data_IF_363247131415
#
_entry.id   IF_363247131415
#
_cell.length_a   1.000
_cell.length_b   1.000
_cell.length_c   1.000
_cell.angle_alpha   90.00
_cell.angle_beta   90.00
_cell.angle_gamma   90.00
#
_symmetry.space_group_name_H-M   'P 1'
#
loop_
_entity.id
_entity.type
_entity.pdbx_description
1 polymer ?
#
# COMPACT_ATOMS: atom_id res chain seq x y z
N UNK A 1 -51.10 -5.54 26.31
CA UNK A 1 -50.55 -5.64 25.53
C UNK A 1 -48.91 -5.43 25.96
N UNK A 2 -47.84 -5.94 25.43
CA UNK A 2 -46.41 -5.60 26.18
C UNK A 2 -45.59 -4.63 24.92
N UNK A 3 -45.26 -4.11 25.15
CA UNK A 3 -44.48 -3.03 24.48
C UNK A 3 -43.24 -3.66 24.19
N UNK A 4 -42.93 -3.57 23.05
CA UNK A 4 -41.98 -4.11 22.33
C UNK A 4 -41.06 -2.91 22.03
N UNK A 5 -40.49 -3.15 22.68
CA UNK A 5 -39.06 -2.16 22.42
C UNK A 5 -38.09 -2.50 21.29
N UNK A 6 -38.57 -1.38 20.48
CA UNK A 6 -37.48 -1.74 19.08
C UNK A 6 -35.90 -1.41 19.38
N UNK A 7 -34.95 -2.47 19.68
CA UNK A 7 -33.99 -1.80 19.60
C UNK A 7 -33.75 -1.33 18.04
N UNK A 8 -33.60 0.27 17.68
CA UNK A 8 -32.75 0.70 17.32
C UNK A 8 -31.64 0.22 16.61
N UNK A 9 -31.19 -0.72 16.23
CA UNK A 9 -29.56 -1.05 16.02
C UNK A 9 -29.05 -0.13 15.06
N UNK A 10 -29.32 1.03 15.09
CA UNK A 10 -28.26 2.42 14.77
C UNK A 10 -27.39 2.14 15.37
N UNK A 11 -25.71 1.44 15.12
CA UNK A 11 -24.97 1.87 15.88
C UNK A 11 -24.75 3.30 15.26
N UNK A 12 -24.70 4.24 15.73
CA UNK A 12 -24.03 5.64 15.12
C UNK A 12 -22.65 5.66 14.76
N UNK A 13 -22.38 5.62 13.45
CA UNK A 13 -20.78 5.61 13.28
C UNK A 13 -20.01 6.32 13.73
N UNK A 14 -19.43 5.86 14.65
CA UNK A 14 -18.54 6.66 15.68
C UNK A 14 -17.56 7.76 14.76
N UNK A 15 -16.90 7.04 13.75
CA UNK A 15 -16.03 8.10 12.97
C UNK A 15 -16.71 7.73 11.42
N UNK A 16 -16.81 8.57 10.63
CA UNK A 16 -17.57 8.85 9.14
C UNK A 16 -16.04 8.95 8.41
N UNK A 17 -15.84 7.50 7.76
CA UNK A 17 -14.71 7.09 7.06
C UNK A 17 -15.19 6.98 5.54
N UNK A 18 -14.05 7.46 4.38
CA UNK A 18 -14.61 7.13 3.09
C UNK A 18 -13.42 6.35 2.45
N UNK A 19 -13.42 5.84 2.00
CA UNK A 19 -12.64 5.36 0.47
C UNK A 19 -13.30 5.96 -0.81
N UNK A 20 -12.10 6.79 -1.14
CA UNK A 20 -12.51 7.57 -2.55
C UNK A 20 -11.42 6.53 -3.57
N UNK A 21 -11.88 5.10 -4.40
CA UNK A 21 -11.16 5.27 -5.47
C UNK A 21 -11.60 5.99 -7.22
N UNK A 22 -9.44 6.33 -7.60
CA UNK A 22 -9.33 7.37 -8.11
C UNK A 22 -9.16 6.49 -9.47
N UNK A 23 -9.84 6.63 -10.74
CA UNK A 23 -9.41 5.95 -11.69
C UNK A 23 -9.48 4.60 -11.84
N UNK A 24 -9.00 3.60 -13.02
CA UNK A 24 -9.36 2.26 -13.10
C UNK A 24 -8.91 1.67 -12.09
N UNK A 25 -7.82 1.81 -11.53
CA UNK A 25 -6.91 0.73 -10.27
C UNK A 25 -7.65 0.93 -9.34
N UNK A 26 -7.68 2.41 -8.87
CA UNK A 26 -8.85 2.90 -7.63
C UNK A 26 -10.15 1.89 -7.84
N UNK A 27 -10.47 2.27 -8.85
CA UNK A 27 -11.78 1.91 -9.14
C UNK A 27 -11.86 0.07 -8.34
N UNK A 28 -11.40 -0.26 -9.13
CA UNK A 28 -10.96 -1.99 -8.87
C UNK A 28 -10.45 -1.98 -7.27
N UNK A 29 -9.66 -1.62 -6.97
CA UNK A 29 -9.48 -1.83 -5.16
C UNK A 29 -10.78 -1.77 -4.42
N UNK A 30 -11.69 -0.76 -4.90
CA UNK A 30 -13.05 0.01 -4.00
C UNK A 30 -13.92 -1.69 -4.31
N UNK A 31 -14.51 -1.59 -5.24
CA UNK A 31 -14.89 -2.67 -6.07
C UNK A 31 -14.55 -4.35 -5.05
N UNK A 32 -13.35 -4.78 -5.06
CA UNK A 32 -12.95 -5.79 -4.52
C UNK A 32 -13.12 -5.21 -2.96
N UNK A 33 -13.06 -4.46 -2.37
CA UNK A 33 -13.47 -3.63 -1.02
C UNK A 33 -14.71 -4.60 -0.27
N UNK A 34 -15.62 -3.64 -1.33
CA UNK A 34 -17.02 -4.57 -1.52
C UNK A 34 -17.32 -5.48 -1.55
N UNK A 35 -16.83 -6.43 -2.53
CA UNK A 35 -16.97 -7.86 -2.83
C UNK A 35 -15.97 -8.36 -1.31
N UNK A 36 -15.33 -8.45 -0.44
CA UNK A 36 -14.86 -8.78 0.64
C UNK A 36 -15.29 -8.26 1.79
N UNK A 37 -16.53 -7.45 1.57
CA UNK A 37 -17.38 -6.81 2.63
C UNK A 37 -17.43 -6.23 3.59
N UNK A 38 -15.89 -5.26 3.46
CA UNK A 38 -15.58 -4.00 4.29
C UNK A 38 -17.02 -3.16 4.72
N UNK A 39 -17.55 -3.06 5.58
CA UNK A 39 -18.87 -2.51 6.40
C UNK A 39 -18.18 -1.12 7.07
N UNK A 40 -16.99 -1.07 7.49
CA UNK A 40 -16.36 0.20 8.34
C UNK A 40 -16.34 1.11 7.42
N UNK A 41 -16.29 2.09 6.26
CA UNK A 41 -15.94 2.75 5.41
C UNK A 41 -17.16 2.56 4.42
N UNK A 42 -18.02 4.02 3.75
CA UNK A 42 -18.22 4.13 2.77
C UNK A 42 -17.76 4.34 1.32
N UNK A 43 -17.78 3.85 0.70
CA UNK A 43 -17.15 4.03 -0.95
C UNK A 43 -17.51 4.74 -2.28
N UNK A 44 -16.88 5.76 -2.59
CA UNK A 44 -17.00 6.39 -3.45
C UNK A 44 -15.92 6.39 -4.50
N UNK A 45 -16.57 6.22 -5.91
CA UNK A 45 -15.46 5.87 -7.11
C UNK A 45 -15.32 7.13 -8.04
N UNK A 46 -14.58 7.69 -8.14
CA UNK A 46 -14.01 8.88 -9.16
C UNK A 46 -13.62 8.35 -10.63
N UNK A 47 -14.07 8.62 -11.46
CA UNK A 47 -13.25 8.72 -12.99
C UNK A 47 -13.67 9.05 -13.87
N UNK A 48 -13.04 9.10 -15.01
CA UNK A 48 -13.23 9.92 -16.62
C UNK A 48 -13.89 9.04 -17.34
N UNK A 49 -13.50 7.65 -17.27
CA UNK A 49 -14.30 6.55 -17.86
C UNK A 49 -15.74 6.14 -17.37
N UNK A 50 -16.52 6.41 -18.43
CA UNK A 50 -18.02 5.96 -17.57
C UNK A 50 -18.31 4.66 -18.05
N UNK A 51 -17.69 3.59 -18.95
CA UNK A 51 -17.93 2.79 -18.56
C UNK A 51 -17.22 1.62 -17.44
N UNK A 52 -16.00 2.20 -17.21
CA UNK A 52 -15.08 2.23 -16.06
C UNK A 52 -16.27 1.84 -14.71
N UNK A 53 -17.29 3.49 -14.59
CA UNK A 53 -17.80 3.68 -13.64
C UNK A 53 -19.44 2.86 -13.64
N UNK A 54 -19.78 2.49 -14.72
CA UNK A 54 -21.39 1.63 -14.70
C UNK A 54 -20.76 0.10 -14.27
N UNK A 55 -19.60 0.03 -14.29
CA UNK A 55 -19.23 -1.57 -13.39
C UNK A 55 -18.46 -1.51 -12.49
N UNK A 56 -18.22 -0.16 -11.44
CA UNK A 56 -18.55 -0.19 -10.42
C UNK A 56 -19.89 -0.14 -9.40
N UNK A 57 -18.97 -1.08 -8.15
CA UNK A 57 -20.09 -1.21 -7.17
C UNK A 57 -20.08 -0.26 -5.58
N UNK A 58 -19.89 0.74 -6.09
CA UNK A 58 -19.63 2.00 -5.02
C UNK A 58 -21.29 2.54 -5.23
N UNK A 59 -21.05 2.39 -3.98
CA UNK A 59 -22.82 3.11 -3.49
C UNK A 59 -22.65 4.93 -4.51
N UNK A 60 -21.43 5.66 -4.21
CA UNK A 60 -21.41 6.61 -4.94
C UNK A 60 -20.12 6.66 -6.04
N UNK A 61 -20.38 7.93 -7.26
CA UNK A 61 -19.81 7.50 -8.34
C UNK A 61 -19.98 8.74 -9.03
N UNK A 62 -18.62 9.22 -9.06
CA UNK A 62 -18.55 10.74 -9.91
C UNK A 62 -17.81 10.90 -10.87
N UNK A 63 -18.33 11.06 -12.21
CA UNK A 63 -17.99 11.58 -13.62
C UNK A 63 -17.36 12.33 -13.30
N UNK A 64 -15.93 12.53 -13.28
CA UNK A 64 -14.86 13.87 -13.61
C UNK A 64 -14.68 13.83 -15.39
N UNK A 65 -14.47 15.44 -14.98
CA UNK A 65 -13.85 15.74 -16.53
C UNK A 65 -15.04 15.38 -17.79
N UNK A 66 -16.53 15.93 -17.91
CA UNK A 66 -17.23 15.27 -18.82
C UNK A 66 -16.92 15.79 -19.91
N UNK A 67 -17.06 17.32 -20.06
CA UNK A 67 -16.94 17.94 -20.97
C UNK A 67 -14.95 17.99 -21.67
N UNK A 68 -13.99 17.55 -20.59
CA UNK A 68 -12.82 17.28 -21.41
C UNK A 68 -12.99 15.98 -22.06
N UNK A 69 -13.16 14.96 -21.40
CA UNK A 69 -12.99 13.60 -21.78
C UNK A 69 -14.01 12.61 -22.51
N UNK A 70 -15.36 13.32 -22.50
CA UNK A 70 -16.60 13.20 -23.24
C UNK A 70 -16.91 11.33 -22.71
N UNK A 71 -16.40 11.30 -21.54
CA UNK A 71 -16.73 9.89 -20.51
C UNK A 71 -15.96 8.80 -21.46
N UNK A 72 -14.87 8.86 -21.58
CA UNK A 72 -13.77 7.94 -22.73
C UNK A 72 -12.33 8.01 -22.18
N UNK A 73 -12.04 8.67 -20.62
CA UNK A 73 -10.95 8.53 -19.86
C UNK A 73 -9.97 9.66 -20.44
N UNK A 74 -9.13 9.60 -19.58
CA UNK A 74 -7.82 10.79 -19.87
C UNK A 74 -6.79 10.40 -20.87
N UNK A 75 -6.90 9.02 -21.09
CA UNK A 75 -5.84 8.18 -22.53
C UNK A 75 -4.86 7.96 -21.82
N UNK A 76 -4.48 7.77 -20.79
CA UNK A 76 -3.32 7.99 -20.31
C UNK A 76 -2.10 8.93 -19.81
N UNK A 77 -2.87 10.52 -19.92
CA UNK A 77 -2.11 11.41 -19.79
C UNK A 77 -2.60 11.74 -18.43
N UNK A 78 -1.89 12.49 -17.46
CA UNK A 78 -2.02 13.16 -16.02
C UNK A 78 -2.64 14.09 -15.58
N UNK A 79 -2.13 15.06 -16.74
CA UNK A 79 -2.28 16.41 -17.18
C UNK A 79 -4.54 16.42 -17.34
N UNK A 80 -4.60 15.34 -18.03
CA UNK A 80 -5.86 15.63 -18.55
C UNK A 80 -6.54 15.12 -17.95
N UNK A 81 -6.25 14.37 -16.48
CA UNK A 81 -6.69 13.53 -15.15
C UNK A 81 -7.17 14.79 -14.54
N UNK A 82 -5.86 15.70 -14.31
CA UNK A 82 -5.79 16.71 -13.30
C UNK A 82 -6.91 17.36 -13.61
N UNK A 83 -6.80 18.16 -14.54
CA UNK A 83 -8.20 19.49 -15.21
C UNK A 83 -9.44 18.41 -15.52
N UNK A 84 -9.48 16.95 -15.43
CA UNK A 84 -11.09 16.77 -14.95
C UNK A 84 -11.53 16.70 -13.72
N UNK A 85 -10.42 16.27 -12.76
CA UNK A 85 -11.00 16.65 -11.42
C UNK A 85 -11.00 18.22 -10.60
N UNK A 86 -10.00 19.11 -11.26
CA UNK A 86 -10.50 20.37 -11.41
C UNK A 86 -11.75 20.79 -11.70
N UNK A 87 -12.62 20.32 -13.26
CA UNK A 87 -14.02 20.75 -13.90
C UNK A 87 -14.89 20.41 -12.81
N UNK A 88 -14.72 19.25 -11.91
CA UNK A 88 -15.48 18.91 -10.71
C UNK A 88 -15.39 18.96 -9.63
N UNK A 89 -14.44 20.00 -9.00
CA UNK A 89 -14.34 20.03 -7.95
C UNK A 89 -15.28 20.62 -6.68
N UNK A 90 -16.14 20.95 -7.41
CA UNK A 90 -17.54 21.41 -6.16
C UNK A 90 -18.30 19.90 -5.87
N UNK A 91 -18.15 18.76 -7.12
CA UNK A 91 -19.02 17.64 -6.86
C UNK A 91 -17.83 16.45 -5.90
N UNK A 92 -16.67 16.75 -6.26
CA UNK A 92 -16.33 16.16 -5.30
C UNK A 92 -16.57 16.49 -3.76
N UNK A 93 -16.09 17.57 -3.65
CA UNK A 93 -16.20 18.24 -2.24
C UNK A 93 -17.89 17.96 -1.79
N UNK A 94 -18.86 17.74 -2.32
CA UNK A 94 -20.13 17.76 -1.98
C UNK A 94 -20.19 16.43 -1.25
N UNK A 95 -19.42 15.47 -2.34
CA UNK A 95 -19.60 13.71 -1.73
C UNK A 95 -18.67 13.57 -0.75
N UNK A 96 -17.46 14.49 -0.30
CA UNK A 96 -16.57 14.38 1.28
C UNK A 96 -17.31 15.17 1.93
N UNK A 97 -18.47 15.89 1.69
CA UNK A 97 -18.68 16.45 3.36
C UNK A 97 -18.90 15.56 4.29
N UNK A 98 -19.12 15.95 5.35
CA UNK A 98 -19.33 14.94 6.64
C UNK A 98 -18.41 14.09 6.73
N UNK A 99 -17.10 13.92 5.76
CA UNK A 99 -16.23 12.81 6.39
C UNK A 99 -15.16 13.45 7.37
N UNK A 100 -14.95 12.14 8.17
CA UNK A 100 -13.51 12.64 9.33
C UNK A 100 -12.27 12.62 8.67
N UNK A 101 -12.03 11.37 7.59
CA UNK A 101 -11.21 10.82 6.84
C UNK A 101 -11.33 9.57 6.02
N UNK A 102 -10.91 10.23 5.04
CA UNK A 102 -10.41 9.75 3.28
C UNK A 102 -9.45 9.07 3.01
N UNK A 103 -9.52 7.83 2.64
CA UNK A 103 -8.48 7.18 1.83
C UNK A 103 -8.58 7.27 0.65
N UNK A 104 -7.61 7.69 -0.13
CA UNK A 104 -7.46 7.96 -1.63
C UNK A 104 -6.64 6.44 -2.02
N UNK A 105 -6.99 6.00 -2.63
CA UNK A 105 -6.79 4.83 -3.70
C UNK A 105 -6.35 4.79 -5.26
N UNK A 106 -5.41 4.82 -5.39
CA UNK A 106 -5.32 4.86 -7.00
C UNK A 106 -4.14 3.94 -7.49
N UNK A 107 -4.50 3.41 -8.91
CA UNK A 107 -3.28 2.87 -9.34
C UNK A 107 -2.33 4.06 -10.22
N UNK A 108 -1.14 4.58 -9.80
CA UNK A 108 -0.31 5.08 -10.24
C UNK A 108 0.19 4.87 -11.93
N UNK A 109 0.73 6.11 -12.68
CA UNK A 109 1.01 5.59 -14.11
C UNK A 109 0.43 5.99 -14.63
N UNK A 110 -1.27 5.75 -14.62
CA UNK A 110 -1.98 6.30 -15.89
C UNK A 110 -2.44 7.42 -15.93
N UNK A 111 -3.98 8.04 -16.35
CA UNK A 111 -4.00 9.39 -16.87
C UNK A 111 -4.47 9.82 -15.29
N UNK A 112 -5.96 8.90 -15.28
CA UNK A 112 -6.76 9.13 -14.09
C UNK A 112 -6.32 9.19 -12.74
N UNK A 113 -6.07 8.46 -12.37
CA UNK A 113 -5.39 7.87 -10.88
C UNK A 113 -4.11 9.29 -10.47
N UNK A 114 -3.19 8.95 -11.53
CA UNK A 114 -1.87 10.27 -11.27
C UNK A 114 -2.03 11.43 -11.03
N UNK A 115 -3.07 11.80 -12.16
CA UNK A 115 -3.43 13.44 -12.43
C UNK A 115 -4.65 13.54 -10.91
N UNK A 116 -5.91 12.94 -11.19
CA UNK A 116 -7.23 13.40 -10.73
C UNK A 116 -6.76 12.54 -8.81
N UNK A 117 -6.02 12.17 -8.25
CA UNK A 117 -6.15 11.54 -6.83
C UNK A 117 -5.47 12.59 -5.74
N UNK A 118 -4.00 13.62 -6.84
CA UNK A 118 -4.09 14.54 -5.78
C UNK A 118 -4.79 15.73 -5.44
N UNK A 119 -5.74 15.95 -6.90
CA UNK A 119 -6.50 17.44 -6.81
C UNK A 119 -7.75 16.59 -5.77
N UNK A 120 -8.01 14.91 -5.80
CA UNK A 120 -9.37 15.11 -4.78
C UNK A 120 -8.58 15.24 -3.06
N UNK A 121 -7.45 14.73 -3.09
CA UNK A 121 -6.41 15.20 -2.04
C UNK A 121 -6.61 16.11 -1.38
N UNK A 122 -6.07 17.35 -2.18
CA UNK A 122 -5.95 18.66 -1.92
C UNK A 122 -7.33 19.01 -1.57
N UNK A 123 -8.63 18.45 -2.23
CA UNK A 123 -10.03 19.20 -1.66
C UNK A 123 -10.19 18.67 -0.50
N UNK A 124 -10.14 17.61 0.07
CA UNK A 124 -9.99 16.84 1.64
C UNK A 124 -9.28 17.51 2.47
N UNK A 125 -8.22 17.52 2.54
CA UNK A 125 -7.82 18.40 2.85
C UNK A 125 -7.57 20.05 3.76
N UNK A 126 -8.27 20.37 2.39
CA UNK A 126 -8.88 21.78 2.40
C UNK A 126 -10.02 22.06 3.26
N UNK A 127 -11.09 20.91 3.18
CA UNK A 127 -11.75 20.65 4.56
C UNK A 127 -11.49 20.14 5.73
N UNK A 128 -10.59 19.98 5.81
CA UNK A 128 -9.99 19.70 7.10
C UNK A 128 -10.24 17.92 7.53
N UNK A 129 -10.33 16.86 6.92
CA UNK A 129 -10.35 16.03 6.85
C UNK A 129 -9.30 14.84 6.81
N UNK A 130 -8.76 14.15 7.47
CA UNK A 130 -7.74 13.17 7.72
C UNK A 130 -7.48 12.79 6.23
N UNK A 131 -6.35 13.03 5.95
CA UNK A 131 -6.20 12.45 4.02
C UNK A 131 -5.37 11.28 4.09
N UNK A 132 -5.39 10.33 3.73
CA UNK A 132 -4.53 9.48 3.46
C UNK A 132 -4.83 8.76 2.26
N UNK A 133 -3.06 8.85 1.30
CA UNK A 133 -3.18 8.19 0.25
C UNK A 133 -2.84 7.15 0.27
N UNK A 134 -2.77 5.56 -0.52
CA UNK A 134 -2.73 4.31 -0.62
C UNK A 134 -3.05 3.90 -2.25
N UNK A 135 -1.54 4.27 -2.21
CA UNK A 135 -1.63 3.82 -3.94
C UNK A 135 -0.66 2.65 -4.47
N UNK A 136 -0.53 2.47 -5.89
CA UNK A 136 0.51 1.57 -6.21
C UNK A 136 0.95 1.88 -7.18
N UNK A 137 2.68 1.72 -7.20
CA UNK A 137 3.76 2.09 -8.39
C UNK A 137 3.00 0.63 -9.47
N UNK A 138 3.42 0.69 -10.53
CA UNK A 138 3.12 0.02 -11.92
C UNK A 138 4.10 -1.21 -11.40
N UNK A 139 3.98 -2.41 -12.30
CA UNK A 139 5.06 -3.40 -12.67
C UNK A 139 6.18 -2.91 -13.48
N UNK A 140 7.33 -3.34 -13.54
CA UNK A 140 8.36 -3.05 -15.11
C UNK A 140 7.97 -3.04 -15.83
N UNK A 141 7.49 -4.09 -16.46
CA UNK A 141 7.04 -4.94 -17.39
C UNK A 141 5.90 -3.89 -18.18
N UNK A 142 5.23 -2.89 -17.42
CA UNK A 142 4.23 -1.71 -17.43
C UNK A 142 4.79 -0.46 -18.50
N UNK A 143 6.19 -0.38 -18.29
CA UNK A 143 7.01 0.11 -19.15
C UNK A 143 7.79 1.19 -18.51
N UNK A 144 8.72 1.53 -18.19
CA UNK A 144 9.57 2.89 -18.06
C UNK A 144 8.77 4.37 -18.14
N UNK A 145 7.68 4.66 -19.10
CA UNK A 145 6.93 5.55 -19.10
C UNK A 145 5.87 5.82 -18.30
N UNK A 146 5.48 4.54 -17.64
CA UNK A 146 4.58 4.38 -16.88
C UNK A 146 4.28 5.03 -15.30
N UNK A 147 6.40 4.13 -15.24
CA UNK A 147 6.64 4.15 -13.79
C UNK A 147 7.20 5.54 -13.46
N UNK A 148 7.55 6.23 -14.31
CA UNK A 148 8.14 8.00 -14.74
C UNK A 148 7.20 8.82 -13.99
N UNK A 149 5.41 8.80 -14.84
CA UNK A 149 4.56 9.31 -14.43
C UNK A 149 3.99 8.98 -13.35
N UNK A 150 4.26 7.75 -12.17
CA UNK A 150 3.77 7.26 -11.43
C UNK A 150 4.39 7.93 -10.08
N UNK A 151 5.83 8.00 -10.46
CA UNK A 151 7.12 8.65 -9.61
C UNK A 151 6.28 10.26 -9.17
N UNK A 152 6.21 10.70 -10.49
CA UNK A 152 5.49 12.69 -10.41
C UNK A 152 4.34 12.55 -10.11
N UNK A 153 3.47 11.86 -9.75
CA UNK A 153 1.99 11.74 -9.50
C UNK A 153 2.29 11.87 -8.06
N UNK A 154 3.21 10.52 -7.84
CA UNK A 154 3.39 10.46 -5.74
C UNK A 154 3.78 11.29 -5.70
N UNK A 155 4.89 11.66 -5.85
CA UNK A 155 5.17 13.50 -5.68
C UNK A 155 4.31 14.07 -5.27
N UNK A 156 3.22 14.93 -6.24
CA UNK A 156 2.96 15.52 -6.55
C UNK A 156 1.36 15.22 -5.35
N UNK A 157 1.47 14.11 -5.05
CA UNK A 157 0.30 13.13 -4.33
C UNK A 157 0.84 13.45 -2.55
N UNK A 158 1.99 13.31 -2.17
CA UNK A 158 2.55 13.51 -1.17
C UNK A 158 2.49 15.02 -0.51
N UNK A 159 2.30 15.83 -1.18
CA UNK A 159 2.02 17.28 -0.73
C UNK A 159 0.86 17.63 -0.60
N UNK A 160 -0.15 16.84 -0.92
CA UNK A 160 -1.36 17.03 -0.75
C UNK A 160 -2.09 16.39 0.21
N UNK A 161 -1.64 15.13 0.80
CA UNK A 161 -2.35 13.75 1.80
C UNK A 161 -1.45 14.16 2.80
N UNK A 162 -1.97 14.02 4.51
CA UNK A 162 -1.35 13.90 5.55
C UNK A 162 -0.09 12.60 5.34
N UNK A 163 -0.98 11.56 5.13
CA UNK A 163 0.32 10.27 4.94
C UNK A 163 -0.24 9.75 3.41
N UNK A 164 0.94 9.03 2.97
CA UNK A 164 1.16 8.30 2.06
C UNK A 164 1.59 7.05 1.85
N UNK A 165 0.92 5.93 1.95
CA UNK A 165 1.48 4.62 1.68
C UNK A 165 1.62 4.07 0.33
N UNK A 166 2.73 3.85 -0.35
CA UNK A 166 3.37 3.64 -1.23
C UNK A 166 3.27 2.09 -1.52
N UNK A 167 2.80 1.27 -2.03
CA UNK A 167 2.85 -0.17 -2.47
C UNK A 167 3.50 0.02 -4.29
N UNK A 168 4.92 -0.74 -4.02
CA UNK A 168 5.64 -1.18 -5.08
C UNK A 168 5.11 -2.72 -5.88
N UNK A 169 4.37 -2.44 -6.55
CA UNK A 169 3.57 -3.83 -7.52
C UNK A 169 4.96 -5.04 -7.68
N UNK A 170 5.63 -4.25 -8.06
CA UNK A 170 7.09 -5.35 -8.09
C UNK A 170 8.03 -6.46 -7.14
N UNK A 171 7.29 -5.71 -5.89
CA UNK A 171 7.26 -6.28 -4.66
C UNK A 171 6.35 -7.50 -4.35
N UNK A 172 4.89 -7.59 -5.31
CA UNK A 172 3.89 -8.55 -4.99
C UNK A 172 4.32 -10.03 -5.29
N UNK A 173 5.86 -9.82 -6.40
CA UNK A 173 6.46 -11.10 -6.98
C UNK A 173 6.81 -11.53 -5.88
N UNK A 174 7.57 -10.92 -4.97
CA UNK A 174 8.40 -11.65 -3.89
C UNK A 174 7.22 -12.59 -3.07
N UNK A 175 6.33 -11.91 -3.06
CA UNK A 175 5.44 -12.58 -1.63
C UNK A 175 4.91 -14.01 -2.12
N UNK A 176 4.26 -14.15 -3.64
CA UNK A 176 4.46 -15.16 -4.65
C UNK A 176 5.42 -16.29 -4.59
N UNK A 177 5.62 -17.47 -3.60
CA UNK A 177 6.77 -18.26 -3.99
C UNK A 177 6.57 -18.99 -5.32
N UNK A 178 5.21 -18.92 -6.06
CA UNK A 178 4.99 -19.68 -7.62
C UNK A 178 4.77 -18.29 -8.84
N UNK A 179 4.76 -19.33 -9.67
CA UNK A 179 4.80 -17.80 -11.29
C UNK A 179 3.23 -18.28 -11.02
N UNK A 180 2.89 -16.62 -10.54
CA UNK A 180 1.85 -15.75 -10.98
C UNK A 180 1.21 -15.55 -12.03
N UNK A 181 -0.15 -15.49 -12.27
CA UNK A 181 -0.81 -14.87 -13.58
C UNK A 181 -0.98 -13.63 -13.61
N UNK A 182 -0.90 -12.56 -14.72
CA UNK A 182 -1.50 -11.32 -14.63
C UNK A 182 -2.29 -10.78 -14.43
N UNK A 183 -3.51 -11.53 -13.56
CA UNK A 183 -4.57 -11.32 -13.60
C UNK A 183 -4.32 -12.02 -11.68
N UNK A 184 -4.06 -13.14 -11.31
CA UNK A 184 -3.18 -12.96 -9.88
C UNK A 184 -2.62 -11.90 -9.27
N UNK A 185 -1.40 -11.25 -10.09
CA UNK A 185 -0.18 -10.47 -9.88
C UNK A 185 -1.38 -8.98 -9.87
N UNK A 186 -2.64 -8.48 -10.47
CA UNK A 186 -3.27 -7.35 -9.85
C UNK A 186 -4.00 -7.66 -8.75
N UNK A 187 -4.61 -8.92 -8.81
CA UNK A 187 -5.46 -9.14 -7.71
C UNK A 187 -4.64 -9.06 -6.51
N UNK A 188 -3.17 -9.38 -5.81
CA UNK A 188 -2.34 -9.22 -5.34
C UNK A 188 -2.66 -8.08 -4.90
N UNK A 189 -2.23 -6.93 -5.66
CA UNK A 189 -1.89 -5.46 -5.73
C UNK A 189 -3.22 -4.52 -4.92
N UNK A 190 -4.76 -5.22 -5.61
CA UNK A 190 -5.62 -5.01 -5.01
C UNK A 190 -6.11 -5.79 -3.70
N UNK A 191 -5.43 -6.69 -3.26
CA UNK A 191 -5.96 -6.79 -2.07
C UNK A 191 -5.17 -6.27 -0.88
N UNK A 192 -3.64 -5.76 -1.12
CA UNK A 192 -2.98 -5.08 -0.65
C UNK A 192 -3.12 -3.90 -0.13
N UNK A 193 -3.94 -3.08 -1.19
CA UNK A 193 -4.72 -1.89 -1.34
C UNK A 193 -5.58 -1.94 -0.10
N UNK A 194 -7.07 -2.94 -0.10
CA UNK A 194 -7.93 -3.28 0.64
C UNK A 194 -7.08 -3.60 2.21
N UNK A 195 -6.19 -4.31 2.13
CA UNK A 195 -5.59 -4.48 4.10
C UNK A 195 -5.04 -3.06 4.43
N UNK A 196 -4.85 -2.60 3.77
CA UNK A 196 -4.52 -0.94 4.22
C UNK A 196 -4.98 -0.51 4.57
N UNK A 197 -6.57 -0.35 3.84
CA UNK A 197 -7.81 0.81 4.25
C UNK A 197 -8.25 -0.36 5.41
N UNK A 198 -8.70 -1.66 5.04
CA UNK A 198 -9.02 -1.98 6.30
C UNK A 198 -8.10 -2.52 7.72
N UNK A 199 -6.90 -2.42 7.53
CA UNK A 199 -6.52 -2.26 9.03
C UNK A 199 -6.36 -1.34 9.59
N UNK A 200 -6.59 0.12 8.83
CA UNK A 200 -6.96 1.29 9.95
C UNK A 200 -8.52 1.76 9.89
N UNK A 201 -9.43 1.45 8.97
CA UNK A 201 -10.76 1.54 9.61
C UNK A 201 -11.10 0.45 10.61
N UNK A 202 -10.91 -0.79 10.65
CA UNK A 202 -11.49 -1.86 11.47
C UNK A 202 -10.96 -1.21 12.78
N UNK A 203 -10.02 -0.64 13.08
CA UNK A 203 -9.31 -0.07 14.27
C UNK A 203 -9.81 1.03 15.20
N UNK A 204 -10.73 1.70 14.12
CA UNK A 204 -11.70 3.06 14.50
C UNK A 204 -13.22 2.15 14.80
N UNK A 205 -13.69 1.47 13.53
CA UNK A 205 -15.16 1.24 13.57
C UNK A 205 -15.41 0.21 13.75
N UNK A 206 -14.99 -0.60 14.17
CA UNK A 206 -14.95 -2.40 14.50
C UNK A 206 -14.70 -2.47 15.97
N UNK A 207 -15.74 -2.60 16.67
CA UNK A 207 -15.65 -3.68 18.00
C UNK A 207 -14.76 -4.50 18.24
N UNK A 208 -13.41 -3.50 18.61
CA UNK A 208 -12.45 -5.08 19.24
C UNK A 208 -12.39 -4.70 21.07
N UNK A 209 -11.79 -5.36 21.74
CA UNK A 209 -11.30 -5.65 23.13
C UNK A 209 -10.68 -3.98 23.04
N UNK A 210 -9.46 -3.73 22.58
CA UNK A 210 -8.75 -2.59 22.54
C UNK A 210 -8.98 -1.62 21.12
N UNK A 211 -10.29 -0.78 21.36
CA UNK A 211 -10.57 0.28 20.12
C UNK A 211 -9.40 1.10 20.66
N UNK A 212 -9.10 1.39 19.27
CA UNK A 212 -8.17 3.36 18.99
C UNK A 212 -9.20 4.14 18.86
N UNK A 213 -9.37 5.31 19.32
CA UNK A 213 -9.85 6.56 19.09
C UNK A 213 -9.39 6.83 17.86
N UNK A 214 -9.98 8.38 17.51
CA UNK A 214 -9.70 8.80 16.38
C UNK A 214 -8.56 10.11 16.61
N UNK A 215 -8.19 10.03 17.72
CA UNK A 215 -7.11 11.47 17.88
C UNK A 215 -5.77 10.61 17.68
N UNK A 216 -6.03 9.65 18.35
CA UNK A 216 -4.59 8.84 18.90
C UNK A 216 -4.01 8.27 17.18
N UNK A 217 -5.41 7.98 16.22
CA UNK A 217 -4.48 7.71 14.91
C UNK A 217 -4.38 8.68 14.35
N UNK A 218 -5.10 9.73 14.17
CA UNK A 218 -5.01 11.10 14.04
C UNK A 218 -3.61 12.12 14.16
N UNK A 219 -2.41 11.93 15.34
CA UNK A 219 -1.76 11.84 16.10
C UNK A 219 -0.79 11.42 15.28
N UNK A 220 -1.14 10.35 14.87
CA UNK A 220 0.38 9.34 14.10
C UNK A 220 0.11 9.82 12.89
N UNK A 221 -1.04 9.77 11.79
CA UNK A 221 -1.08 10.15 10.37
C UNK A 221 -1.20 11.48 9.93
N UNK A 222 -1.41 12.28 10.84
CA UNK A 222 -1.44 13.69 10.96
C UNK A 222 -0.17 14.34 9.95
N UNK A 223 0.22 14.82 8.65
CA UNK A 223 1.41 15.44 8.21
C UNK A 223 2.38 14.34 8.51
N UNK A 224 2.19 12.91 8.41
CA UNK A 224 3.42 12.16 8.53
C UNK A 224 4.09 12.21 7.84
N UNK A 225 3.43 11.94 6.22
CA UNK A 225 4.41 12.09 5.04
C UNK A 225 4.48 10.16 4.41
N UNK A 226 5.31 9.84 4.25
CA UNK A 226 5.54 8.48 3.56
C UNK A 226 5.29 7.62 4.91
N UNK A 227 4.30 6.61 4.52
CA UNK A 227 4.39 5.64 5.28
C UNK A 227 4.02 4.35 4.58
N UNK A 228 4.89 3.22 5.09
CA UNK A 228 5.16 1.66 5.34
C UNK A 228 4.05 0.95 5.63
N UNK A 229 3.47 0.11 5.08
CA UNK A 229 2.98 -0.87 5.36
C UNK A 229 3.62 -2.50 5.63
N UNK A 230 3.86 -3.29 6.32
CA UNK A 230 3.74 -4.22 6.42
C UNK A 230 2.97 -5.42 7.04
N UNK A 231 2.75 -6.48 6.44
CA UNK A 231 1.85 -7.69 6.95
C UNK A 231 2.30 -8.41 7.04
N UNK A 232 2.09 -9.38 8.41
CA UNK A 232 2.74 -10.76 8.94
C UNK A 232 1.75 -11.43 9.30
N UNK A 233 1.35 -13.06 8.98
CA UNK A 233 0.19 -13.97 9.32
C UNK A 233 1.18 -14.98 9.53
N UNK A 234 1.08 -15.65 10.69
CA UNK A 234 1.59 -16.95 11.35
C UNK A 234 0.44 -17.37 12.02
N UNK A 235 0.80 -19.01 12.15
CA UNK A 235 -0.08 -19.62 13.06
C UNK A 235 0.67 -21.23 13.68
N UNK A 236 0.31 -21.51 14.71
CA UNK A 236 0.60 -21.99 15.61
C UNK A 236 1.32 -21.95 16.78
N UNK A 237 2.30 -22.67 17.62
CA UNK A 237 2.62 -22.21 18.95
C UNK A 237 3.36 -21.24 18.87
N UNK A 238 3.93 -20.63 17.81
CA UNK A 238 4.97 -19.65 17.91
C UNK A 238 4.85 -18.44 16.60
N UNK A 239 2.67 -18.74 16.74
CA UNK A 239 2.60 -17.64 15.49
C UNK A 239 2.56 -15.83 16.05
N UNK A 240 2.40 -15.63 17.03
CA UNK A 240 2.87 -13.87 17.81
C UNK A 240 4.24 -13.54 16.94
N UNK A 241 5.12 -14.56 17.22
CA UNK A 241 6.81 -14.17 16.56
C UNK A 241 6.62 -14.00 15.34
N UNK A 242 6.24 -14.70 14.93
CA UNK A 242 6.09 -15.28 13.68
C UNK A 242 6.01 -14.51 12.81
N UNK A 243 4.15 -13.81 12.99
CA UNK A 243 3.40 -12.88 12.19
C UNK A 243 4.15 -11.37 12.65
N UNK A 244 4.81 -11.32 13.49
CA UNK A 244 5.31 -10.40 13.69
C UNK A 244 6.90 -9.80 13.02
N UNK A 245 7.66 -10.99 13.25
CA UNK A 245 9.09 -11.13 12.46
C UNK A 245 8.29 -10.94 11.02
N UNK A 246 7.35 -11.62 10.12
CA UNK A 246 6.80 -11.17 8.81
C UNK A 246 6.33 -9.66 8.65
N UNK A 247 5.71 -9.23 9.41
CA UNK A 247 5.57 -8.11 9.48
C UNK A 247 6.62 -6.91 9.30
N UNK A 248 7.27 -6.84 10.57
CA UNK A 248 8.70 -6.22 10.23
C UNK A 248 9.71 -6.70 9.09
N UNK A 249 9.50 -7.56 8.55
CA UNK A 249 10.23 -7.84 7.22
C UNK A 249 9.81 -8.25 5.98
N UNK A 250 8.08 -7.64 5.76
CA UNK A 250 7.63 -7.68 4.82
C UNK A 250 8.01 -6.93 3.54
N UNK A 251 8.09 -7.00 2.57
CA UNK A 251 8.36 -6.93 1.02
C UNK A 251 7.82 -5.90 0.73
N UNK A 252 6.84 -5.29 1.50
CA UNK A 252 6.08 -4.29 1.22
C UNK A 252 6.52 -2.88 1.53
N UNK A 253 7.32 -3.25 2.87
CA UNK A 253 7.95 -2.03 3.26
C UNK A 253 9.25 -1.91 2.67
N UNK A 254 9.41 -0.46 1.72
CA UNK A 254 10.12 0.26 1.10
C UNK A 254 11.78 0.06 1.64
N UNK A 255 11.31 0.55 3.06
CA UNK A 255 13.07 0.94 3.58
C UNK A 255 12.17 0.21 4.90
N UNK A 256 13.14 -0.50 5.91
CA UNK A 256 13.45 -0.85 7.19
C UNK A 256 12.34 0.17 8.61
N UNK A 257 11.03 -0.82 8.97
CA UNK A 257 10.72 0.12 10.36
C UNK A 257 11.22 0.64 10.70
N UNK A 258 12.93 0.63 11.07
CA UNK A 258 13.47 0.99 11.74
C UNK A 258 13.88 2.70 11.87
N UNK A 259 14.01 3.47 12.36
CA UNK A 259 13.48 4.67 12.19
C UNK A 259 12.34 5.57 12.17
N UNK A 260 10.82 4.65 12.05
CA UNK A 260 9.69 5.45 12.21
C UNK A 260 9.54 5.99 13.67
N UNK A 261 9.17 7.51 13.45
CA UNK A 261 9.20 7.67 14.91
C UNK A 261 6.99 7.64 15.07
N UNK A 262 6.23 7.12 14.29
CA UNK A 262 5.00 6.93 14.54
C UNK A 262 4.43 5.01 13.72
N UNK A 263 4.29 4.46 14.99
CA UNK A 263 3.56 2.94 14.73
C UNK A 263 2.87 2.70 14.90
N UNK A 264 1.31 2.49 13.58
CA UNK A 264 0.04 1.53 14.39
C UNK A 264 0.08 0.40 14.39
N UNK A 265 0.07 -0.84 15.73
CA UNK A 265 -0.29 -1.90 15.12
C UNK A 265 -1.64 -2.48 15.11
N UNK A 266 -1.93 -3.29 14.23
CA UNK A 266 -3.22 -4.00 14.05
C UNK A 266 -3.00 -5.25 14.64
N UNK A 267 -3.40 -5.78 15.55
CA UNK A 267 -3.61 -7.59 15.28
C UNK A 267 -4.93 -7.91 15.56
N UNK A 268 -4.72 -8.93 14.62
CA UNK A 268 -6.21 -9.29 13.97
C UNK A 268 -5.73 -11.24 14.58
N UNK A 269 -6.86 -11.38 15.54
CA UNK A 269 -6.61 -13.12 15.85
C UNK A 269 -8.43 -13.61 15.84
N UNK A 270 -8.49 -15.01 16.66
CA UNK A 270 -9.01 -15.37 16.92
C UNK A 270 -9.36 -14.75 18.26
N UNK A 271 -10.24 -15.29 19.27
CA UNK A 271 -10.66 -14.89 20.56
C UNK A 271 -9.91 -15.67 21.85
N UNK A 272 -9.37 -16.78 21.18
CA UNK A 272 -8.49 -17.39 21.85
C UNK A 272 -7.11 -16.80 22.10
N UNK A 273 -6.57 -16.13 21.35
CA UNK A 273 -5.16 -15.33 21.89
C UNK A 273 -5.39 -15.28 23.02
N UNK A 274 -3.90 -15.52 23.46
CA UNK A 274 -3.52 -14.89 24.87
C UNK A 274 -2.61 -13.58 25.19
N UNK A 275 -2.91 -12.95 26.19
CA UNK A 275 -2.39 -11.46 26.58
C UNK A 275 -0.17 -11.87 26.25
N UNK A 276 -0.16 -12.71 26.77
CA UNK A 276 1.81 -12.99 26.48
C UNK A 276 2.06 -13.31 24.59
N UNK A 277 1.05 -13.55 23.84
CA UNK A 277 0.91 -13.39 22.88
C UNK A 277 1.08 -12.20 22.04
N UNK A 278 -0.04 -11.01 22.05
CA UNK A 278 -0.18 -9.76 22.09
C UNK A 278 0.97 -9.09 22.51
N UNK A 279 1.67 -9.16 24.05
CA UNK A 279 2.87 -8.53 24.58
C UNK A 279 4.03 -9.04 23.73
N UNK A 280 4.27 -9.68 23.58
CA UNK A 280 5.54 -10.36 22.47
C UNK A 280 5.52 -9.71 21.07
N UNK A 281 4.25 -10.12 20.36
CA UNK A 281 4.19 -9.11 19.24
C UNK A 281 5.06 -7.79 19.42
N UNK A 282 3.59 -7.11 19.82
CA UNK A 282 3.86 -5.89 20.37
C UNK A 282 5.60 -5.44 20.80
N UNK A 283 5.99 -6.25 21.39
CA UNK A 283 7.74 -5.56 22.02
C UNK A 283 8.75 -6.20 21.13
N UNK A 284 8.14 -6.69 20.23
CA UNK A 284 9.33 -7.00 18.97
C UNK A 284 9.45 -6.05 17.82
N UNK A 285 7.62 -5.39 17.83
CA UNK A 285 7.62 -4.89 16.76
C UNK A 285 8.12 -3.54 17.36
N UNK A 286 7.70 -3.14 18.24
CA UNK A 286 8.21 -1.30 19.35
C UNK A 286 9.89 -1.72 19.27
N UNK A 287 10.62 -2.98 19.81
CA UNK A 287 11.94 -3.02 19.37
C UNK A 287 12.73 -2.69 18.25
N UNK A 288 11.75 -3.11 17.09
CA UNK A 288 12.91 -2.61 15.84
C UNK A 288 12.56 -1.07 14.97
N UNK A 289 11.30 -0.30 16.07
CA UNK A 289 10.82 1.28 15.99
C UNK A 289 11.56 2.12 16.66
N UNK A 290 11.57 3.48 15.65
CA UNK A 290 13.15 4.24 16.95
C UNK A 290 12.51 4.33 18.51
N UNK A 291 13.41 4.51 19.41
CA UNK A 291 13.44 4.52 20.57
C UNK A 291 12.53 5.84 21.41
N UNK A 292 12.26 6.82 20.08
CA UNK A 292 10.77 7.23 20.77
C UNK A 292 9.79 7.54 20.16
N UNK A 293 9.61 6.48 19.28
CA UNK A 293 8.54 6.62 18.61
C UNK A 293 7.15 6.34 19.75
N UNK A 294 6.17 7.23 18.63
CA UNK A 294 4.61 7.07 19.12
C UNK A 294 4.35 6.03 19.04
N UNK A 295 4.32 4.76 19.73
CA UNK A 295 3.57 3.27 19.26
C UNK A 295 1.87 3.57 19.89
N UNK A 296 0.76 2.86 18.52
CA UNK A 296 -0.69 2.61 19.06
C UNK A 296 -0.72 1.27 18.53
N UNK A 297 -1.45 0.70 19.24
CA UNK A 297 -1.79 -0.70 19.39
C UNK A 297 -3.34 -1.24 19.65
N UNK A 298 -3.82 -1.85 18.27
CA UNK A 298 -5.24 -2.28 18.72
C UNK A 298 -5.16 -3.65 18.43
N UNK A 299 -6.39 -4.51 18.90
CA UNK A 299 -6.60 -5.86 18.74
C UNK A 299 -8.20 -5.55 18.12
N UNK A 300 -8.41 -6.53 16.69
CA UNK A 300 -9.32 -7.41 16.70
C UNK A 300 -9.69 -8.13 16.79
N UNK A 301 -10.94 -9.51 16.77
CA UNK A 301 -11.26 -10.32 16.90
C UNK A 301 -11.58 -10.92 15.60
N UNK A 302 -11.61 -12.06 15.01
CA UNK A 302 -12.13 -12.49 13.61
C UNK A 302 -12.64 -14.09 14.12
N UNK A 303 -13.33 -14.56 13.92
CA UNK A 303 -13.62 -15.65 14.49
C UNK A 303 -13.42 -16.76 13.56
N UNK A 304 -13.39 -16.32 12.04
CA UNK A 304 -12.88 -17.24 11.35
C UNK A 304 -11.29 -17.56 10.81
N UNK A 305 -10.33 -16.93 12.09
CA UNK A 305 -9.04 -16.99 12.02
C UNK A 305 -8.74 -17.91 12.79
N UNK A 306 -9.66 -18.89 13.36
CA UNK A 306 -9.09 -20.03 13.83
C UNK A 306 -8.19 -20.06 15.05
N UNK A 307 -6.79 -20.69 14.30
CA UNK A 307 -5.66 -20.77 14.95
C UNK A 307 -4.25 -19.60 14.59
N UNK A 308 -5.04 -18.65 13.56
CA UNK A 308 -4.47 -18.20 12.85
C UNK A 308 -4.30 -16.45 13.51
N UNK A 309 -2.97 -15.90 13.43
CA UNK A 309 -2.96 -14.59 13.84
C UNK A 309 -1.91 -13.47 12.76
N UNK A 310 -2.86 -12.25 12.22
CA UNK A 310 -2.82 -11.54 11.45
C UNK A 310 -1.73 -9.91 12.35
N UNK A 311 -0.86 -9.88 12.23
CA UNK A 311 -0.51 -8.39 12.14
C UNK A 311 -0.24 -7.01 11.27
N UNK A 312 -0.44 -6.38 11.18
CA UNK A 312 -0.45 -5.43 10.00
C UNK A 312 0.07 -4.02 11.12
N UNK A 313 1.42 -3.93 10.11
CA UNK A 313 1.64 -2.27 10.90
C UNK A 313 2.43 -1.60 10.15
N UNK A 314 1.76 -0.37 9.76
CA UNK A 314 2.07 0.94 9.22
C UNK A 314 3.15 2.02 10.23
N UNK A 315 3.94 1.65 9.76
CA UNK A 315 5.24 2.99 10.05
C UNK A 315 5.33 4.08 9.57
N UNK A 316 5.42 5.40 10.23
CA UNK A 316 5.65 6.64 9.61
C UNK A 316 6.57 7.80 10.32
N UNK A 317 6.43 9.11 9.81
CA UNK A 317 7.61 9.60 10.29
C UNK A 317 8.70 9.31 10.13
N UNK A 318 9.39 8.69 8.71
CA UNK A 318 10.72 8.53 9.26
C UNK A 318 11.21 9.97 8.70
N UNK A 319 12.56 9.80 9.21
CA UNK A 319 13.33 11.09 9.21
C UNK A 319 13.77 11.37 7.37
N UNK A 320 13.24 12.66 7.02
CA UNK A 320 13.79 12.81 6.09
C UNK A 320 15.04 12.84 5.20
N UNK A 321 15.60 12.61 5.82
CA UNK A 321 17.16 12.63 5.34
C UNK A 321 17.47 11.48 4.57
N UNK A 322 16.77 10.20 4.27
CA UNK A 322 17.23 8.89 3.61
C UNK A 322 16.57 8.55 2.34
N UNK A 323 15.75 9.48 2.01
CA UNK A 323 14.73 9.03 0.85
C UNK A 323 15.75 9.57 -0.59
N UNK A 324 16.35 10.01 -0.81
CA UNK A 324 17.50 10.50 -1.52
C UNK A 324 18.85 9.59 -1.03
N UNK A 325 18.75 9.13 -2.13
CA UNK A 325 19.87 7.75 -2.64
C UNK A 325 19.40 7.46 -4.06
N UNK A 326 19.02 7.29 -5.00
CA UNK A 326 19.24 6.77 -6.08
C UNK A 326 20.61 5.53 -5.98
N UNK A 327 20.04 4.40 -6.22
CA UNK A 327 21.04 3.31 -6.34
C UNK A 327 22.25 3.80 -7.40
N UNK A 328 23.42 3.43 -6.47
CA UNK A 328 24.67 3.72 -7.12
C UNK A 328 24.18 2.48 -8.51
N UNK A 329 24.31 3.11 -9.57
CA UNK A 329 24.45 2.26 -10.58
C UNK A 329 25.45 2.03 -10.78
N UNK A 330 25.92 0.47 -10.69
CA UNK A 330 27.56 0.32 -10.81
C UNK A 330 28.00 0.19 -12.78
N UNK A 331 27.79 1.36 -13.37
CA UNK A 331 28.43 1.96 -14.85
C UNK A 331 29.11 1.25 -14.74
N UNK A 332 30.27 0.16 -14.96
CA UNK A 332 31.36 -0.46 -14.84
C UNK A 332 31.68 0.94 -16.18
N UNK A 333 32.60 1.98 -15.73
CA UNK A 333 33.38 3.01 -16.22
C UNK A 333 34.77 2.69 -16.72
N UNK A 334 34.45 2.33 -18.30
CA UNK A 334 35.25 2.08 -19.17
C UNK A 334 36.22 2.54 -19.42
N UNK A 335 37.24 3.41 -18.86
CA UNK A 335 38.71 4.35 -19.21
C UNK A 335 39.96 4.17 -18.24
N UNK A 336 40.23 3.09 -18.59
CA UNK A 336 42.04 3.38 -18.05
C UNK A 336 42.87 2.83 -19.62
N UNK A 337 43.66 3.53 -19.57
CA UNK A 337 44.56 3.86 -20.40
C UNK A 337 45.58 2.22 -20.53
N UNK A 338 45.93 1.77 -21.72
CA UNK A 338 46.51 0.97 -21.98
C UNK A 338 47.72 0.56 -21.42
N UNK A 339 47.99 -0.42 -20.47
CA UNK A 339 49.17 -0.80 -19.68
C UNK A 339 49.78 -1.75 -20.86
N UNK A 340 51.05 -1.51 -21.04
CA UNK A 340 52.26 -1.87 -21.91
C UNK A 340 52.49 -3.38 -21.80
N UNK A 341 52.77 -4.16 -22.66
CA UNK A 341 52.73 -5.75 -22.17
C UNK A 341 54.52 -6.26 -21.69
N UNK A 342 53.90 -7.05 -20.72
CA UNK A 342 55.32 -7.83 -19.85
C UNK A 342 55.52 -9.13 -20.58
N UNK A 343 56.28 -9.39 -21.19
CA UNK A 343 57.27 -10.72 -21.65
C UNK A 343 56.70 -11.56 -20.24
N UNK A 344 56.22 -12.60 -20.82
CA UNK A 344 56.53 -13.93 -19.90
C UNK A 344 57.38 -15.33 -21.00
N UNK A 345 58.69 -15.71 -20.63
CA UNK A 345 59.37 -16.52 -20.60
C UNK A 345 58.91 -17.74 -20.12
N UNK A 346 58.55 -18.88 -20.34
CA UNK A 346 58.96 -20.03 -19.59
C UNK A 346 58.56 -20.73 -18.25
N UNK A 347 57.50 -21.58 -18.18
CA UNK A 347 57.21 -23.03 -17.94
C UNK A 347 55.76 -23.26 -17.47
N UNK A 348 55.50 -24.20 -17.82
CA UNK A 348 54.87 -25.54 -17.67
C UNK A 348 54.20 -26.10 -18.45
N UNK A 349 54.84 -27.16 -18.91
CA UNK A 349 54.49 -28.33 -20.58
C UNK A 349 53.81 -29.35 -19.79
N UNK A 350 53.45 -28.79 -18.79
CA UNK A 350 52.19 -30.28 -18.59
C UNK A 350 50.80 -30.30 -18.29
N UNK A 351 50.04 -29.37 -18.47
CA UNK A 351 48.23 -29.25 -19.14
C UNK A 351 48.17 -30.28 -20.62
N UNK A 352 49.41 -30.26 -21.35
CA UNK A 352 49.11 -30.80 -22.80
C UNK A 352 48.70 -32.10 -23.07
N UNK A 353 49.06 -33.09 -21.85
CA UNK A 353 49.21 -34.62 -21.65
C UNK A 353 48.23 -35.15 -21.06
N UNK A 354 47.34 -34.72 -20.16
CA UNK A 354 46.06 -34.92 -19.84
C UNK A 354 44.99 -35.23 -20.73
N UNK A 355 44.91 -34.48 -21.83
CA UNK A 355 43.50 -34.19 -22.58
C UNK A 355 43.78 -35.31 -23.48
N UNK A 356 45.10 -36.00 -23.72
CA UNK A 356 45.04 -37.09 -25.07
C UNK A 356 44.73 -38.44 -24.46
N UNK A 357 44.50 -38.33 -23.13
CA UNK A 357 44.35 -39.95 -22.71
C UNK A 357 42.66 -40.18 -22.54
N UNK A 358 41.81 -39.29 -23.20
CA UNK A 358 40.26 -38.89 -22.65
C UNK A 358 39.83 -39.68 -23.66
N UNK A 359 40.26 -38.93 -25.21
CA UNK A 359 39.34 -39.31 -26.17
C UNK A 359 39.97 -40.50 -27.52
N UNK A 360 40.45 -41.41 -26.67
CA UNK A 360 40.34 -42.39 -27.85
C UNK A 360 40.07 -43.66 -26.98
N UNK A 361 38.66 -43.58 -26.60
CA UNK A 361 37.87 -45.22 -26.84
C UNK A 361 36.51 -45.11 -27.05
N UNK A 362 36.36 -44.68 -28.34
CA UNK A 362 35.32 -46.09 -29.47
C UNK A 362 35.43 -46.71 -30.12
N UNK A 363 35.44 -47.24 -30.23
CA UNK A 363 34.39 -48.50 -31.60
C UNK A 363 33.19 -48.66 -31.79
#
# INVERSE_FOLDING_TARGET
>A
MPMKFVFNEDFEKVVNIKVAGVGGGGGNAVNRMIENGIKSVEFLSVNTDQQALSCSLAPHKIQIGEKLTKGRGAGGSPEKGQRAAEESREEIAAALKGTQMVFITAGMGGGTGTGAAPVVAEIARDMGILTVGIVTKPFDFEGKRRMAQAEEGIANLRERVDALVVIPNERLKLISQQKISLLSAFAAADDVLRQGVQSISDLINIPGLVNLDFADISTVMKDAGYAHMGVGVASGKDKAEMAAAAAISSPLLETSIEGARGVIINITSSKEVELDEVEKASTMISNAAHKDANIIWGAAFDDSLDDEMRITVIATGFDNEKISSPIMDFSFNNNSDPIPPKETEEEDKDYIDLLKIFNNKRY
#
